data_IF_415188151837
#
_entry.id   IF_415188151837
#
_cell.length_a   1.000
_cell.length_b   1.000
_cell.length_c   1.000
_cell.angle_alpha   90.00
_cell.angle_beta   90.00
_cell.angle_gamma   90.00
#
_symmetry.space_group_name_H-M   'P 1'
#
loop_
_entity.id
_entity.type
_entity.pdbx_description
1 polymer ?
#
# COMPACT_ATOMS: atom_id res chain seq x y z
N UNK A 1 4.46 9.18 22.85
CA UNK A 1 5.72 9.22 21.94
C UNK A 1 6.43 10.34 21.98
N UNK A 2 7.49 10.44 21.67
CA UNK A 2 8.53 11.58 21.40
C UNK A 2 7.70 12.47 20.46
N UNK A 3 7.81 13.68 20.65
CA UNK A 3 7.47 14.70 19.86
C UNK A 3 8.33 14.62 18.39
N UNK A 4 7.78 14.55 17.50
CA UNK A 4 8.51 14.59 16.07
C UNK A 4 9.00 16.36 16.08
N UNK A 5 10.57 15.77 15.87
CA UNK A 5 11.73 16.55 15.95
C UNK A 5 11.08 18.23 14.76
N UNK A 6 11.30 19.63 15.16
CA UNK A 6 10.69 20.60 14.34
C UNK A 6 10.72 20.38 12.88
N UNK A 7 12.44 19.93 12.82
CA UNK A 7 12.52 19.39 10.87
C UNK A 7 11.60 18.25 10.32
N UNK A 8 11.38 17.52 11.00
CA UNK A 8 10.51 16.40 10.67
C UNK A 8 9.62 16.90 10.07
N UNK A 9 8.54 17.43 10.88
CA UNK A 9 7.72 18.05 11.22
C UNK A 9 7.65 19.11 9.80
N UNK A 10 8.56 19.89 9.96
CA UNK A 10 8.38 21.35 8.40
C UNK A 10 8.75 20.37 7.16
N UNK A 11 9.27 19.58 7.25
CA UNK A 11 9.89 18.81 6.16
C UNK A 11 9.07 17.93 5.44
N UNK A 12 8.14 17.17 6.75
CA UNK A 12 6.79 16.31 6.05
C UNK A 12 5.72 17.93 5.77
N UNK A 13 5.21 18.54 6.27
CA UNK A 13 4.59 19.27 5.64
C UNK A 13 5.05 19.89 4.41
N UNK A 14 6.23 20.27 3.99
CA UNK A 14 6.81 20.61 2.33
C UNK A 14 6.28 19.43 1.67
N UNK A 15 7.04 17.99 2.02
CA UNK A 15 6.75 16.66 1.08
C UNK A 15 4.91 16.79 1.16
N UNK A 16 4.64 17.00 2.13
CA UNK A 16 2.86 17.16 1.96
C UNK A 16 2.25 17.99 0.58
N UNK A 17 2.64 19.41 0.66
CA UNK A 17 2.24 20.29 -0.31
C UNK A 17 3.01 19.79 -1.84
N UNK A 18 4.22 18.82 -1.67
CA UNK A 18 4.55 18.59 -3.04
C UNK A 18 3.46 17.14 -3.22
N UNK A 19 3.25 16.43 -2.39
CA UNK A 19 2.29 15.39 -3.23
C UNK A 19 0.67 15.95 -3.67
N UNK A 20 0.15 17.29 -2.23
CA UNK A 20 -0.73 17.78 -3.03
C UNK A 20 -0.84 18.75 -4.55
N UNK A 21 0.30 18.94 -4.89
CA UNK A 21 0.35 19.79 -6.09
C UNK A 21 0.02 18.56 -7.25
N UNK A 22 0.17 17.51 -6.79
CA UNK A 22 0.01 15.77 -8.03
C UNK A 22 -1.56 15.27 -7.60
N UNK A 23 -2.06 15.60 -6.99
CA UNK A 23 -3.15 15.14 -6.43
C UNK A 23 -3.51 14.20 -5.36
N UNK A 24 -2.44 14.13 -4.57
CA UNK A 24 -2.43 13.37 -3.59
C UNK A 24 -2.29 13.85 -2.17
N UNK A 25 -3.10 13.41 -1.34
CA UNK A 25 -3.02 13.46 0.41
C UNK A 25 -2.27 12.64 1.42
N UNK A 26 -1.91 12.73 1.83
CA UNK A 26 -0.97 12.18 3.07
C UNK A 26 -1.36 12.62 4.21
N UNK A 27 -2.14 11.49 5.72
CA UNK A 27 -1.99 12.64 6.75
C UNK A 27 -0.59 12.96 7.61
N UNK A 28 -0.67 13.70 7.97
CA UNK A 28 0.65 14.07 8.77
C UNK A 28 1.61 13.24 9.48
N UNK A 29 1.19 12.72 10.36
CA UNK A 29 1.72 11.77 10.85
C UNK A 29 2.47 10.42 10.03
N UNK A 30 1.84 10.22 8.98
CA UNK A 30 2.19 9.13 8.04
C UNK A 30 3.64 9.51 7.61
N UNK A 31 3.32 10.68 7.01
CA UNK A 31 4.38 11.82 5.95
C UNK A 31 5.28 11.72 7.37
N UNK A 32 5.51 12.38 8.44
CA UNK A 32 7.04 12.06 9.71
C UNK A 32 7.54 10.78 9.77
N UNK A 33 6.62 9.83 9.70
CA UNK A 33 6.75 7.87 9.85
C UNK A 33 7.90 8.03 8.56
N UNK A 34 7.34 8.30 7.76
CA UNK A 34 8.29 7.71 6.29
C UNK A 34 9.34 8.33 6.28
N UNK A 35 9.14 9.65 6.76
CA UNK A 35 10.59 10.59 6.80
C UNK A 35 11.30 10.11 7.52
N UNK A 36 11.12 9.75 8.75
CA UNK A 36 11.74 9.15 9.85
C UNK A 36 12.48 8.07 9.49
N UNK A 37 11.95 7.25 9.02
CA UNK A 37 12.58 6.30 7.69
C UNK A 37 13.64 5.88 7.28
N UNK A 38 12.87 7.29 6.03
CA UNK A 38 13.98 7.35 4.85
C UNK A 38 14.75 7.85 5.29
N UNK A 39 14.95 8.62 6.15
CA UNK A 39 16.31 9.53 6.64
C UNK A 39 17.40 8.44 7.70
N UNK A 40 16.60 7.57 8.06
CA UNK A 40 17.24 6.37 8.88
C UNK A 40 18.24 5.65 8.04
N UNK A 41 17.12 5.13 7.03
CA UNK A 41 18.12 4.29 5.37
C UNK A 41 18.82 4.72 4.60
N UNK A 42 18.66 6.03 4.69
CA UNK A 42 20.33 6.81 4.22
C UNK A 42 21.04 6.92 4.81
N UNK A 43 20.80 7.39 6.31
CA UNK A 43 22.59 7.41 7.07
C UNK A 43 22.97 5.73 7.00
N UNK A 44 22.22 5.02 7.05
CA UNK A 44 22.78 3.57 7.20
C UNK A 44 23.45 3.31 5.79
N UNK A 45 22.88 3.70 4.81
CA UNK A 45 23.28 3.38 3.55
C UNK A 45 24.71 3.91 3.10
N UNK A 46 24.58 5.23 3.81
CA UNK A 46 25.78 6.08 3.54
C UNK A 46 26.67 6.13 4.21
N UNK A 47 26.64 5.17 5.58
CA UNK A 47 27.68 5.30 6.91
C UNK A 47 27.67 6.92 7.32
N UNK A 48 27.09 7.62 7.53
CA UNK A 48 26.70 9.02 8.10
C UNK A 48 25.63 9.07 9.18
N UNK A 49 25.72 10.10 9.73
CA UNK A 49 24.48 10.24 10.98
C UNK A 49 23.25 10.62 10.48
N UNK A 50 22.15 10.23 11.06
CA UNK A 50 20.86 10.74 10.76
C UNK A 50 20.98 12.50 10.27
N UNK A 51 21.62 13.22 11.70
CA UNK A 51 21.98 14.86 11.42
C UNK A 51 22.29 14.90 10.14
N UNK A 52 22.82 14.17 9.34
CA UNK A 52 24.30 14.71 8.31
C UNK A 52 23.01 14.32 7.57
N UNK A 53 21.94 13.22 7.54
CA UNK A 53 20.84 12.68 6.13
C UNK A 53 20.17 13.08 6.06
N UNK A 54 19.56 13.76 6.98
CA UNK A 54 18.78 15.87 6.81
C UNK A 54 19.14 16.31 6.03
N UNK A 55 20.44 16.46 5.80
CA UNK A 55 20.71 17.82 4.46
C UNK A 55 20.26 17.11 3.02
N UNK A 56 20.06 16.11 2.83
CA UNK A 56 20.00 15.77 1.59
C UNK A 56 18.54 15.88 1.31
N UNK A 57 17.75 16.22 1.99
CA UNK A 57 16.25 15.98 1.81
C UNK A 57 15.70 17.98 1.76
N UNK A 58 16.35 18.18 0.62
CA UNK A 58 15.99 19.73 0.19
C UNK A 58 14.73 19.55 -0.59
N UNK A 59 14.22 20.67 -1.04
CA UNK A 59 13.17 21.15 -1.86
C UNK A 59 12.97 20.05 -3.12
N UNK A 60 14.13 19.97 -4.02
CA UNK A 60 14.60 19.36 -4.98
C UNK A 60 14.16 17.57 -4.65
N UNK A 61 14.89 17.20 -3.53
CA UNK A 61 15.04 15.84 -3.17
C UNK A 61 13.42 15.38 -3.05
N UNK A 62 12.79 16.64 -2.03
CA UNK A 62 11.27 16.37 -1.45
C UNK A 62 10.27 16.38 -2.93
N UNK A 63 10.67 17.29 -3.89
CA UNK A 63 9.80 16.89 -5.05
C UNK A 63 10.06 15.54 -6.07
N UNK A 64 11.32 15.24 -5.98
CA UNK A 64 11.33 13.57 -6.84
C UNK A 64 10.67 12.53 -5.83
N UNK A 65 11.37 12.71 -4.66
CA UNK A 65 10.51 11.95 -3.66
C UNK A 65 8.76 11.34 -3.87
N UNK A 66 8.45 13.20 -3.98
CA UNK A 66 6.67 13.00 -3.64
C UNK A 66 6.47 12.59 -5.63
N UNK A 67 7.28 12.62 -6.16
CA UNK A 67 7.16 11.94 -7.68
C UNK A 67 7.19 10.58 -7.79
N UNK A 68 8.51 9.99 -7.02
CA UNK A 68 8.71 8.78 -6.84
C UNK A 68 7.38 8.15 -6.17
N UNK A 69 6.72 8.49 -5.37
CA UNK A 69 5.62 7.89 -4.52
C UNK A 69 4.57 8.01 -4.96
N UNK A 70 4.39 8.70 -6.21
CA UNK A 70 3.12 8.61 -7.03
C UNK A 70 3.20 7.43 -8.04
N UNK A 71 4.17 7.71 -8.35
CA UNK A 71 4.84 6.58 -9.45
C UNK A 71 4.65 5.49 -9.30
N UNK A 72 5.21 5.05 -7.85
CA UNK A 72 4.83 3.62 -7.06
C UNK A 72 3.38 3.17 -6.72
N UNK A 73 2.63 3.88 -6.70
CA UNK A 73 1.11 3.85 -6.23
C UNK A 73 -0.17 4.11 -8.04
N UNK A 74 0.84 4.31 -8.93
CA UNK A 74 -0.19 5.15 -10.17
C UNK A 74 -0.75 4.17 -10.78
N UNK A 75 -0.63 3.03 -10.74
CA UNK A 75 -1.59 1.84 -11.01
C UNK A 75 -2.55 1.44 -9.98
N UNK A 76 -2.79 1.87 -9.03
CA UNK A 76 -3.75 1.93 -7.89
C UNK A 76 -5.08 2.86 -8.43
N UNK A 77 -4.50 3.73 -9.13
CA UNK A 77 -5.49 5.07 -9.60
C UNK A 77 -5.97 6.07 -8.70
N UNK A 78 -5.37 6.66 -7.46
CA UNK A 78 -5.60 7.17 -6.53
C UNK A 78 -6.72 7.53 -6.59
N UNK A 79 -7.97 8.04 -5.82
CA UNK A 79 -8.94 8.84 -6.01
C UNK A 79 -9.65 9.09 -6.79
N UNK A 80 -9.49 7.77 -7.63
CA UNK A 80 -10.48 7.20 -8.68
C UNK A 80 -11.84 6.23 -7.96
N UNK A 81 -13.03 6.74 -8.60
CA UNK A 81 -13.98 5.78 -8.19
C UNK A 81 -13.68 4.62 -8.88
N UNK A 82 -13.89 3.14 -9.00
CA UNK A 82 -13.25 2.19 -9.09
C UNK A 82 -14.59 1.81 -9.44
N UNK A 83 -15.78 2.34 -9.70
CA UNK A 83 -17.02 1.76 -10.42
C UNK A 83 -17.16 2.26 -11.27
N UNK A 84 -16.69 3.20 -12.02
CA UNK A 84 -16.84 4.17 -13.28
C UNK A 84 -15.38 3.17 -14.29
N UNK A 85 -14.47 2.87 -13.22
CA UNK A 85 -12.88 2.09 -14.44
C UNK A 85 -13.38 1.40 -15.71
N UNK A 86 -12.50 0.68 -16.32
CA UNK A 86 -12.67 -0.12 -17.37
C UNK A 86 -12.80 -1.56 -16.41
N UNK A 87 -13.45 -2.44 -16.99
CA UNK A 87 -13.62 -3.76 -15.97
C UNK A 87 -12.41 -4.57 -16.86
N UNK A 88 -11.42 -4.19 -17.07
CA UNK A 88 -10.06 -5.23 -17.70
C UNK A 88 -9.45 -6.86 -17.46
N UNK A 89 -9.86 -6.93 -16.09
CA UNK A 89 -9.39 -8.07 -15.36
C UNK A 89 -10.25 -9.35 -15.20
N UNK A 90 -10.49 -10.38 -15.52
CA UNK A 90 -11.01 -11.34 -15.71
C UNK A 90 -10.81 -11.91 -13.72
N UNK A 91 -11.72 -11.92 -13.03
CA UNK A 91 -11.28 -12.81 -11.65
C UNK A 91 -12.45 -13.83 -11.51
N UNK A 92 -11.51 -14.92 -11.50
CA UNK A 92 -12.58 -16.44 -11.24
C UNK A 92 -13.53 -16.23 -10.19
N UNK A 93 -14.50 -16.77 -9.82
CA UNK A 93 -15.43 -16.76 -8.50
C UNK A 93 -14.48 -17.02 -6.98
N UNK A 94 -14.37 -18.49 -7.54
CA UNK A 94 -13.20 -18.53 -6.07
C UNK A 94 -11.86 -17.73 -5.89
N UNK A 95 -11.50 -17.03 -6.81
CA UNK A 95 -10.66 -15.94 -6.26
C UNK A 95 -11.57 -14.62 -5.86
N UNK A 96 -12.87 -14.46 -5.98
CA UNK A 96 -13.14 -12.97 -5.68
C UNK A 96 -13.60 -13.86 -4.54
N UNK A 97 -14.20 -14.74 -4.00
CA UNK A 97 -14.58 -15.18 -2.44
C UNK A 97 -12.92 -15.15 -1.53
N UNK A 98 -12.19 -15.24 -2.18
CA UNK A 98 -10.95 -15.53 -1.28
C UNK A 98 -10.52 -14.10 -1.19
N UNK A 99 -10.78 -13.23 -1.80
CA UNK A 99 -10.37 -11.76 -2.10
C UNK A 99 -11.72 -11.07 -1.13
N UNK A 100 -12.61 -11.60 -0.89
CA UNK A 100 -13.65 -10.91 0.00
C UNK A 100 -12.95 -11.70 1.53
N UNK A 101 -13.15 -12.69 1.78
CA UNK A 101 -12.52 -13.09 2.72
C UNK A 101 -11.23 -12.45 3.34
N UNK A 102 -10.20 -12.02 2.79
CA UNK A 102 -8.61 -11.47 2.49
C UNK A 102 -9.01 -9.94 3.20
N UNK A 103 -9.98 -9.86 2.65
CA UNK A 103 -10.31 -8.03 3.13
C UNK A 103 -11.07 -7.85 4.27
N UNK A 104 -11.52 -8.92 4.53
CA UNK A 104 -12.22 -9.28 6.04
C UNK A 104 -11.11 -9.29 7.08
N UNK A 105 -10.62 -10.12 6.84
CA UNK A 105 -9.37 -10.10 7.84
C UNK A 105 -8.56 -8.91 7.95
N UNK A 106 -8.35 -8.44 6.73
CA UNK A 106 -7.61 -6.72 6.25
C UNK A 106 -8.20 -5.87 7.55
N UNK A 107 -9.74 -5.86 7.54
CA UNK A 107 -10.64 -5.02 8.30
C UNK A 107 -10.50 -5.25 9.53
N UNK A 108 -11.29 -6.64 10.18
CA UNK A 108 -10.92 -6.87 11.68
C UNK A 108 -9.15 -6.40 11.92
N UNK A 109 -8.54 -6.96 11.49
CA UNK A 109 -6.67 -6.84 11.68
C UNK A 109 -6.63 -4.90 11.85
N UNK A 110 -7.14 -4.18 10.79
CA UNK A 110 -7.01 -2.88 10.74
C UNK A 110 -7.72 -1.94 12.18
N UNK A 111 -9.02 -2.15 12.61
CA UNK A 111 -9.76 -2.17 13.35
C UNK A 111 -9.61 -2.37 14.74
N UNK A 112 -8.62 -3.91 14.82
CA UNK A 112 -7.73 -3.74 16.20
C UNK A 112 -6.63 -3.33 16.45
N UNK A 113 -6.04 -2.57 15.49
CA UNK A 113 -4.76 -2.00 15.63
C UNK A 113 -4.73 -0.43 15.50
N UNK A 114 -5.76 0.15 15.04
CA UNK A 114 -6.00 1.12 14.56
C UNK A 114 -7.27 1.68 15.23
N UNK A 115 -8.32 1.45 15.46
CA UNK A 115 -9.61 1.72 15.73
C UNK A 115 -11.02 1.35 14.87
N UNK A 116 -12.14 1.34 15.28
CA UNK A 116 -12.61 0.88 14.94
C UNK A 116 -13.25 1.57 13.30
N UNK A 117 -12.64 2.87 12.82
CA UNK A 117 -13.55 3.81 12.21
C UNK A 117 -12.70 3.22 10.79
N UNK A 118 -11.55 2.95 11.40
CA UNK A 118 -9.97 2.67 10.55
C UNK A 118 -10.26 1.36 9.38
N UNK A 119 -10.97 0.66 8.72
CA UNK A 119 -11.46 -0.51 8.35
C UNK A 119 -12.16 -0.10 7.22
N UNK A 120 -12.40 1.18 6.32
CA UNK A 120 -13.19 2.02 5.72
C UNK A 120 -12.58 1.42 4.45
N UNK A 121 -11.44 1.58 4.46
CA UNK A 121 -10.61 1.38 2.98
C UNK A 121 -10.88 -0.14 2.55
N UNK A 122 -11.13 -1.39 3.42
CA UNK A 122 -10.95 -2.82 3.02
C UNK A 122 -12.87 -2.96 2.75
N UNK A 123 -13.44 -2.31 3.50
CA UNK A 123 -14.60 -2.14 3.62
C UNK A 123 -15.62 -1.37 2.54
N UNK A 124 -14.71 -0.74 1.77
CA UNK A 124 -15.18 0.24 0.70
C UNK A 124 -15.23 -1.18 -0.52
N UNK A 125 -13.72 -1.57 -0.53
CA UNK A 125 -13.01 -2.37 -1.69
C UNK A 125 -14.36 -4.11 -1.75
N UNK A 126 -14.63 -4.28 -0.40
CA UNK A 126 -15.48 -5.23 -0.02
C UNK A 126 -16.99 -5.20 -1.01
N UNK A 127 -17.25 -3.82 -0.88
CA UNK A 127 -18.60 -3.44 -1.06
C UNK A 127 -18.68 -3.23 -2.91
N UNK A 128 -17.78 -2.56 -3.48
CA UNK A 128 -17.16 -2.66 -4.46
C UNK A 128 -17.29 -3.80 -5.47
N UNK A 129 -16.63 -4.71 -4.32
CA UNK A 129 -16.72 -5.96 -5.25
C UNK A 129 -18.00 -6.76 -5.11
N UNK A 130 -18.96 -7.08 -3.91
CA UNK A 130 -20.55 -6.67 -4.00
C UNK A 130 -21.36 -6.41 -5.34
N UNK A 131 -20.77 -5.07 -5.47
CA UNK A 131 -21.74 -4.38 -6.08
C UNK A 131 -21.33 -4.99 -7.58
N UNK A 132 -19.71 -5.45 -8.25
CA UNK A 132 -19.53 -5.55 -9.15
C UNK A 132 -20.34 -7.11 -9.64
N UNK A 133 -19.65 -7.95 -8.48
CA UNK A 133 -20.60 -9.43 -8.81
C UNK A 133 -22.04 -9.19 -8.75
N UNK A 134 -23.13 -8.22 -8.82
CA UNK A 134 -24.58 -8.50 -8.40
C UNK A 134 -24.77 -7.55 -10.03
N UNK A 135 -23.69 -7.22 -10.93
CA UNK A 135 -24.27 -6.79 -12.31
C UNK A 135 -23.22 -7.92 -12.90
N UNK A 136 -22.91 -8.53 -12.58
CA UNK A 136 -22.19 -9.83 -13.59
C UNK A 136 -23.02 -10.66 -14.35
N UNK A 137 -22.94 -10.87 -15.78
CA UNK A 137 -24.14 -12.32 -15.91
C UNK A 137 -23.48 -13.27 -15.18
N UNK A 138 -24.47 -13.84 -14.38
CA UNK A 138 -24.30 -15.04 -13.45
C UNK A 138 -24.30 -16.43 -14.12
N UNK A 139 -24.45 -16.10 -15.03
CA UNK A 139 -23.75 -17.58 -15.92
C UNK A 139 -22.90 -17.92 -16.26
N UNK A 140 -21.58 -16.94 -16.28
CA UNK A 140 -20.11 -16.99 -16.41
C UNK A 140 -19.47 -17.41 -15.08
N UNK A 141 -18.44 -17.78 -15.04
CA UNK A 141 -17.76 -18.27 -13.44
C UNK A 141 -16.33 -17.58 -13.02
N UNK A 142 -16.60 -16.16 -13.33
CA UNK A 142 -15.95 -14.85 -13.36
C UNK A 142 -16.26 -13.53 -13.44
N UNK A 143 -15.90 -12.36 -12.67
CA UNK A 143 -15.96 -11.39 -12.64
C UNK A 143 -15.64 -10.64 -13.21
N UNK A 144 -15.79 -9.41 -14.07
CA UNK A 144 -14.76 -8.60 -15.12
C UNK A 144 -14.76 -7.13 -13.77
N UNK A 145 -13.35 -7.05 -13.15
CA UNK A 145 -12.91 -5.93 -12.47
C UNK A 145 -12.36 -5.15 -12.72
N UNK A 146 -12.12 -3.55 -12.41
CA UNK A 146 -10.95 -2.89 -12.56
C UNK A 146 -9.57 -3.16 -12.10
N UNK A 147 -8.74 -3.02 -13.41
CA UNK A 147 -7.03 -3.49 -12.53
C UNK A 147 -7.06 -2.67 -11.23
N UNK A 148 -7.30 -1.53 -11.25
CA UNK A 148 -6.68 -0.64 -9.97
C UNK A 148 -7.46 -0.92 -8.64
N UNK A 149 -8.65 -1.82 -8.47
CA UNK A 149 -9.12 -2.27 -7.40
C UNK A 149 -8.58 -3.79 -6.80
N UNK A 150 -8.09 -4.43 -8.14
CA UNK A 150 -7.12 -6.04 -7.93
C UNK A 150 -5.75 -5.09 -6.91
N UNK A 151 -5.02 -4.14 -7.82
CA UNK A 151 -3.59 -3.71 -7.22
C UNK A 151 -3.87 -3.05 -5.95
N UNK A 152 -4.63 -2.58 -5.51
CA UNK A 152 -5.06 -1.89 -4.46
C UNK A 152 -5.40 -3.29 -3.37
N UNK A 153 -6.36 -4.25 -4.03
CA UNK A 153 -6.36 -5.47 -2.53
C UNK A 153 -5.16 -6.10 -2.44
N UNK A 154 -4.23 -6.39 -3.43
CA UNK A 154 -3.01 -6.67 -3.47
C UNK A 154 -2.14 -6.01 -2.25
N UNK A 155 -2.12 -4.95 -2.61
CA UNK A 155 -1.38 -3.77 -2.13
C UNK A 155 -1.65 -4.15 -0.33
N UNK A 156 -2.76 -4.10 -0.18
CA UNK A 156 -3.41 -3.94 1.43
C UNK A 156 -3.26 -5.56 2.24
N UNK A 157 -3.41 -6.64 1.12
CA UNK A 157 -3.28 -7.42 2.34
C UNK A 157 -2.20 -8.16 2.62
N UNK A 158 -1.08 -7.51 1.32
CA UNK A 158 0.18 -7.80 1.70
C UNK A 158 1.14 -7.03 2.62
N UNK A 159 0.81 -5.98 2.71
CA UNK A 159 0.58 -4.84 3.99
C UNK A 159 0.16 -5.75 5.30
N UNK A 160 -1.16 -6.15 5.26
CA UNK A 160 -1.49 -6.99 6.55
C UNK A 160 -0.66 -8.06 6.61
N UNK A 161 -0.54 -8.56 5.66
CA UNK A 161 0.22 -10.02 6.50
C UNK A 161 2.04 -9.86 6.43
N UNK A 162 2.26 -8.14 6.25
CA UNK A 162 3.81 -7.67 7.21
C UNK A 162 3.50 -7.45 8.35
N UNK A 163 2.46 -6.86 8.56
CA UNK A 163 1.99 -6.44 9.89
C UNK A 163 1.27 -7.42 10.53
N UNK A 164 0.61 -8.71 10.20
CA UNK A 164 0.64 -10.05 11.30
C UNK A 164 2.15 -10.95 11.46
N UNK A 165 2.99 -10.74 10.63
CA UNK A 165 4.50 -11.09 11.00
C UNK A 165 5.22 -10.03 11.57
N UNK A 166 4.62 -8.49 11.95
CA UNK A 166 5.77 -7.94 12.83
C UNK A 166 5.13 -8.17 14.28
N UNK A 167 3.78 -8.83 14.67
CA UNK A 167 3.22 -9.05 15.95
C UNK A 167 2.37 -8.08 15.97
N UNK A 168 1.41 -7.41 14.87
CA UNK A 168 0.34 -6.72 15.31
C UNK A 168 -0.75 -7.43 16.18
N UNK A 169 -1.63 -6.53 16.98
CA UNK A 169 -2.61 -6.92 17.75
C UNK A 169 -3.48 -7.69 16.91
N UNK A 170 -3.61 -8.85 17.23
CA UNK A 170 -4.84 -9.89 16.91
C UNK A 170 -6.23 -9.81 16.88
N UNK A 171 -7.54 -9.53 16.16
CA UNK A 171 -8.62 -9.43 16.66
C UNK A 171 -9.29 -10.17 17.73
N UNK A 172 -9.76 -9.38 18.50
CA UNK A 172 -10.65 -10.18 20.24
C UNK A 172 -11.50 -11.86 19.61
N UNK A 173 -11.09 -12.72 20.50
CA UNK A 173 -11.14 -14.08 19.95
C UNK A 173 -10.18 -14.62 19.30
N UNK A 174 -9.30 -14.34 18.05
CA UNK A 174 -8.33 -15.07 17.72
C UNK A 174 -7.01 -15.45 18.83
N UNK A 175 -7.13 -16.64 18.28
CA UNK A 175 -5.43 -17.07 19.47
C UNK A 175 -4.33 -16.78 18.76
N UNK A 176 -3.04 -16.50 19.50
CA UNK A 176 -1.97 -16.80 18.70
C UNK A 176 -1.02 -17.29 17.89
N UNK A 177 -1.41 -18.80 18.34
CA UNK A 177 -0.74 -19.62 17.96
C UNK A 177 -1.51 -19.86 16.12
N UNK A 178 -2.89 -18.83 15.84
CA UNK A 178 -3.01 -18.84 14.35
C UNK A 178 -2.22 -18.05 13.49
N UNK A 179 -1.64 -17.08 13.96
CA UNK A 179 -0.64 -16.46 13.53
C UNK A 179 -0.07 -16.58 12.43
N UNK A 180 0.64 -17.81 12.58
CA UNK A 180 1.52 -17.90 11.06
C UNK A 180 0.69 -18.60 9.94
N UNK A 181 -0.36 -19.01 10.36
CA UNK A 181 -1.46 -19.79 9.44
C UNK A 181 -2.39 -18.14 8.64
N UNK A 182 -2.63 -17.66 9.59
CA UNK A 182 -3.28 -16.22 8.62
C UNK A 182 -2.11 -15.63 8.17
N UNK A 183 -1.35 -14.99 8.33
CA UNK A 183 -0.16 -15.08 7.59
C UNK A 183 0.19 -15.33 6.06
N UNK A 184 0.06 -16.68 6.40
CA UNK A 184 0.49 -18.00 4.98
C UNK A 184 -0.29 -17.33 4.14
N UNK A 185 -2.00 -17.64 4.76
CA UNK A 185 -3.01 -17.37 3.85
C UNK A 185 -3.21 -16.15 3.26
N UNK A 186 -2.98 -14.72 4.20
CA UNK A 186 -2.80 -13.81 3.13
C UNK A 186 -2.15 -13.56 2.24
N UNK A 187 -0.51 -13.84 2.80
CA UNK A 187 0.05 -13.75 1.40
C UNK A 187 0.26 -14.49 -0.23
N UNK A 188 -0.64 -16.01 0.25
CA UNK A 188 -0.77 -17.15 -0.96
C UNK A 188 -2.09 -16.04 -1.52
N UNK A 189 -3.41 -15.44 -1.35
CA UNK A 189 -4.43 -14.52 -1.37
C UNK A 189 -3.89 -13.50 -2.27
N UNK A 190 -2.52 -12.64 -1.70
CA UNK A 190 -2.25 -11.58 -2.51
C UNK A 190 -1.64 -12.24 -3.41
N UNK A 191 -0.98 -13.40 -3.14
CA UNK A 191 -0.66 -13.77 -5.06
C UNK A 191 -1.11 -14.67 -5.85
N UNK A 192 -2.33 -15.01 -5.52
CA UNK A 192 -3.22 -15.48 -6.30
C UNK A 192 -3.81 -14.39 -7.38
N UNK A 193 -4.29 -13.19 -6.31
CA UNK A 193 -4.58 -11.73 -7.24
C UNK A 193 -3.76 -11.57 -7.80
N UNK A 194 -2.02 -11.38 -7.54
CA UNK A 194 -1.30 -10.72 -8.54
C UNK A 194 -1.06 -11.23 -9.92
N UNK A 195 -1.70 -12.63 -9.51
CA UNK A 195 -1.36 -13.38 -10.74
C UNK A 195 -2.12 -13.41 -11.83
N UNK A 196 -3.89 -12.48 -11.18
CA UNK A 196 -4.36 -11.95 -12.24
C UNK A 196 -4.33 -10.50 -13.22
N UNK A 197 -2.72 -10.00 -12.62
CA UNK A 197 -2.53 -8.62 -13.01
C UNK A 197 -2.06 -8.98 -14.52
N UNK A 198 -2.39 -8.69 -15.79
CA UNK A 198 -1.13 -9.06 -17.06
C UNK A 198 0.32 -8.14 -16.40
N UNK A 199 1.53 -8.93 -17.38
CA UNK A 199 2.39 -8.14 -17.03
C UNK A 199 2.87 -7.19 -18.28
N UNK A 200 2.12 -6.16 -18.24
CA UNK A 200 1.92 -5.26 -19.39
C UNK A 200 3.19 -3.81 -18.81
N UNK A 201 4.13 -4.58 -18.48
CA UNK A 201 5.54 -3.64 -18.05
C UNK A 201 5.50 -3.31 -16.44
N UNK A 202 6.46 -4.56 -16.02
CA UNK A 202 7.36 -4.01 -15.15
C UNK A 202 8.85 -2.99 -16.09
N UNK A 203 8.62 -2.23 -16.00
CA UNK A 203 9.60 -1.39 -16.29
C UNK A 203 10.74 -1.40 -14.76
N UNK A 204 10.76 -2.41 -15.00
CA UNK A 204 11.96 -3.16 -14.08
C UNK A 204 13.42 -1.94 -13.92
N UNK A 205 13.31 -0.66 -14.12
CA UNK A 205 14.14 0.12 -13.93
C UNK A 205 14.86 0.12 -12.95
N UNK A 206 16.32 0.03 -12.56
CA UNK A 206 16.64 0.12 -11.18
C UNK A 206 16.21 1.36 -11.10
N UNK A 207 15.80 1.90 -9.85
CA UNK A 207 15.49 3.24 -9.07
C UNK A 207 17.01 3.92 -9.31
N UNK A 208 16.78 4.86 -9.76
CA UNK A 208 18.30 5.97 -10.29
C UNK A 208 18.74 6.17 -9.26
N UNK A 209 18.81 5.40 -7.76
CA UNK A 209 19.50 5.07 -6.64
C UNK A 209 20.33 4.34 -6.86
N UNK A 210 20.65 3.64 -8.06
CA UNK A 210 21.46 2.80 -8.09
C UNK A 210 23.01 3.97 -8.55
N UNK A 211 23.70 4.00 -7.56
CA UNK A 211 25.09 5.00 -7.83
C UNK A 211 25.68 4.09 -9.25
N UNK A 212 25.99 5.05 -9.93
CA UNK A 212 27.10 4.07 -11.07
C UNK A 212 28.21 3.51 -10.46
N UNK A 213 28.42 2.19 -10.68
CA UNK A 213 29.44 1.72 -9.94
C UNK A 213 30.70 2.36 -10.51
N UNK A 214 31.79 3.17 -10.31
CA UNK A 214 32.51 3.66 -10.58
C UNK A 214 33.55 3.30 -11.46
N UNK A 215 34.12 3.85 -12.81
CA UNK A 215 35.20 2.86 -13.73
C UNK A 215 36.16 2.92 -13.08
N UNK A 216 36.94 1.96 -12.38
CA UNK A 216 38.46 1.80 -12.39
C UNK A 216 38.95 1.81 -13.82
#
# INVERSE_FOLDING_TARGET
MPRPSSWVRTTASALGEELARIGLTVPADRLEDLLTDRVAAVAERMHITERTARRYFDHHALRTLARELALRIKDEAPGADLLTLPRTITMPLPTLGATIAALVEVAALTGANTGPDEPTTAMSMISTLGVLTREHDGNLPTVFVPEPLVVRAVRIIENTADLVHQGCTLPPGVAEDVRPHLRKALSDDAARLRALIPDTGRRTGPGLWAVPDDPR
#
